data_IF_734427183726
#
_entry.id   IF_734427183726
#
_cell.length_a   1.000
_cell.length_b   1.000
_cell.length_c   1.000
_cell.angle_alpha   90.00
_cell.angle_beta   90.00
_cell.angle_gamma   90.00
#
_symmetry.space_group_name_H-M   'P 1'
#
loop_
_entity.id
_entity.type
_entity.pdbx_description
1 polymer ?
#
# COMPACT_ATOMS: atom_id res chain seq x y z
N UNK A 1 6.32 2.07 -16.75
CA UNK A 1 6.33 3.70 -16.11
C UNK A 1 5.87 3.67 -14.79
N UNK A 2 6.39 4.33 -14.27
CA UNK A 2 6.10 4.39 -12.23
C UNK A 2 4.97 5.07 -11.92
N UNK A 3 3.67 4.11 -12.06
CA UNK A 3 2.57 4.93 -11.82
C UNK A 3 2.31 5.61 -10.31
N UNK A 4 3.30 5.49 -9.89
CA UNK A 4 3.65 5.89 -8.70
C UNK A 4 4.03 7.79 -8.91
N UNK A 5 4.95 7.61 -9.69
CA UNK A 5 5.29 8.67 -9.83
C UNK A 5 4.67 9.70 -10.99
N UNK A 6 3.68 8.78 -11.58
CA UNK A 6 2.78 9.79 -12.47
C UNK A 6 1.50 10.35 -11.88
N UNK A 7 1.35 9.53 -10.59
CA UNK A 7 -0.07 9.59 -9.85
C UNK A 7 -1.02 9.67 -10.10
N UNK A 8 -2.34 10.03 -10.02
CA UNK A 8 -3.53 10.07 -10.64
C UNK A 8 -5.12 9.08 -9.36
N UNK A 9 -6.00 9.34 -9.89
CA UNK A 9 -7.05 8.72 -9.21
C UNK A 9 -7.04 7.29 -9.45
N UNK A 10 -6.65 6.30 -8.27
CA UNK A 10 -7.26 5.29 -7.98
C UNK A 10 -8.44 4.46 -7.01
N UNK A 11 -8.95 3.54 -7.36
CA UNK A 11 -9.56 2.64 -6.50
C UNK A 11 -8.69 1.51 -5.67
N UNK A 12 -9.57 2.17 -4.12
CA UNK A 12 -8.62 1.35 -3.08
C UNK A 12 -9.49 0.94 -2.00
N UNK A 13 -9.06 0.16 -1.23
CA UNK A 13 -9.90 -0.76 -0.16
C UNK A 13 -8.64 -0.94 1.20
N UNK A 14 -9.86 -0.74 2.29
CA UNK A 14 -9.11 -1.26 3.57
C UNK A 14 -8.66 -2.66 3.41
N UNK A 15 -7.49 -2.94 3.95
CA UNK A 15 -7.21 -4.82 3.82
C UNK A 15 -7.43 -4.88 5.31
N UNK A 16 -8.31 -5.86 5.33
CA UNK A 16 -8.52 -7.02 6.96
C UNK A 16 -7.87 -7.64 6.63
N UNK A 17 -7.37 -8.43 8.05
CA UNK A 17 -6.98 -9.59 8.47
C UNK A 17 -7.65 -10.85 7.98
N UNK A 18 -7.31 -12.09 7.51
CA UNK A 18 -7.45 -13.07 6.85
C UNK A 18 -8.86 -13.27 7.80
N UNK A 19 -9.00 -13.35 8.93
CA UNK A 19 -10.46 -13.63 9.94
C UNK A 19 -11.26 -12.74 10.09
N UNK A 20 -11.45 -11.76 9.69
CA UNK A 20 -12.05 -10.26 9.33
C UNK A 20 -12.29 -10.65 8.22
N UNK A 21 -11.74 -10.45 6.86
CA UNK A 21 -12.27 -10.99 5.69
C UNK A 21 -13.71 -11.80 5.58
N UNK A 22 -13.31 -12.89 5.86
CA UNK A 22 -14.54 -14.55 5.78
C UNK A 22 -15.43 -13.95 6.50
N UNK A 23 -15.15 -13.08 7.79
CA UNK A 23 -16.71 -12.91 8.40
C UNK A 23 -17.49 -11.81 7.73
N UNK A 24 -16.38 -10.47 7.26
CA UNK A 24 -17.08 -9.71 6.42
C UNK A 24 -18.01 -10.60 4.82
N UNK A 25 -17.20 -11.43 4.08
CA UNK A 25 -17.62 -12.45 2.95
C UNK A 25 -18.95 -13.00 3.82
N UNK A 26 -19.29 -13.63 4.77
CA UNK A 26 -19.92 -14.42 4.97
C UNK A 26 -21.48 -13.28 4.94
N UNK A 27 -21.13 -12.41 5.64
CA UNK A 27 -22.11 -11.21 5.83
C UNK A 27 -22.74 -10.70 4.53
N UNK A 28 -21.70 -10.53 3.68
CA UNK A 28 -22.29 -10.00 1.96
C UNK A 28 -22.53 -10.92 1.60
N UNK A 29 -22.83 -12.28 1.54
CA UNK A 29 -23.08 -13.28 0.96
C UNK A 29 -24.81 -13.31 1.69
N UNK A 30 -24.85 -13.25 2.99
CA UNK A 30 -26.68 -13.16 3.50
C UNK A 30 -27.22 -11.60 2.98
N UNK A 31 -26.45 -10.67 2.57
CA UNK A 31 -26.98 -9.61 2.80
C UNK A 31 -27.10 -9.03 0.64
N UNK A 32 -26.90 -10.43 -0.10
CA UNK A 32 -26.45 -9.77 -1.69
C UNK A 32 -26.43 -8.64 -1.94
N UNK A 33 -24.93 -8.23 -1.26
CA UNK A 33 -24.30 -6.84 -1.32
C UNK A 33 -23.26 -7.12 -2.49
N UNK A 34 -23.08 -5.78 -2.91
CA UNK A 34 -22.28 -5.86 -3.77
C UNK A 34 -20.64 -5.73 -3.47
N UNK A 35 -19.98 -6.34 -4.29
CA UNK A 35 -18.62 -6.38 -4.29
C UNK A 35 -17.63 -5.82 -3.98
N UNK A 36 -18.23 -4.14 -4.31
CA UNK A 36 -17.26 -3.03 -4.46
C UNK A 36 -17.89 -2.05 -3.60
N UNK A 37 -18.60 -2.39 -2.23
CA UNK A 37 -19.09 -1.65 -1.40
C UNK A 37 -18.10 -1.15 -0.57
N UNK A 38 -17.33 -1.92 -0.61
CA UNK A 38 -15.95 -1.37 0.31
C UNK A 38 -15.12 -0.57 -0.33
N UNK A 39 -15.07 -0.12 -1.83
CA UNK A 39 -13.83 0.51 -2.42
C UNK A 39 -14.10 1.84 -2.09
N UNK A 40 -13.18 2.26 -2.07
CA UNK A 40 -13.45 3.74 -2.39
C UNK A 40 -12.15 4.51 -2.95
N UNK A 41 -11.98 5.56 -3.48
CA UNK A 41 -11.67 6.58 -4.46
C UNK A 41 -10.26 7.26 -3.84
N UNK A 42 -8.96 7.11 -3.87
CA UNK A 42 -8.00 8.05 -3.27
C UNK A 42 -7.12 8.71 -4.38
N UNK A 43 -6.39 9.89 -4.57
CA UNK A 43 -5.90 10.83 -5.00
C UNK A 43 -4.20 10.52 -4.56
N UNK A 44 -3.47 10.10 -5.70
CA UNK A 44 -1.84 9.52 -5.41
C UNK A 44 -1.39 11.34 -6.49
N UNK A 45 -0.89 12.05 -5.11
CA UNK A 45 -0.54 13.79 -6.46
C UNK A 45 0.77 12.74 -6.68
N UNK A 46 0.89 13.81 -8.21
CA UNK A 46 2.10 13.31 -9.10
C UNK A 46 3.62 13.60 -8.45
N UNK A 47 4.80 12.85 -8.15
CA UNK A 47 5.90 13.25 -7.79
C UNK A 47 6.23 13.83 -8.71
N UNK A 48 6.33 15.22 -7.77
CA UNK A 48 7.47 16.81 -8.41
C UNK A 48 8.95 16.50 -8.27
N UNK A 49 9.59 15.36 -7.73
CA UNK A 49 11.27 15.17 -7.58
C UNK A 49 11.15 13.77 -8.33
N UNK A 50 12.54 13.57 -8.45
CA UNK A 50 13.39 12.23 -9.15
C UNK A 50 13.19 11.26 -8.14
N UNK A 51 12.69 10.17 -8.52
CA UNK A 51 12.93 9.24 -7.13
C UNK A 51 14.46 8.96 -6.88
N UNK A 52 14.06 8.57 -5.46
CA UNK A 52 15.67 8.28 -4.28
C UNK A 52 15.79 7.42 -3.93
N UNK A 53 16.99 6.92 -4.08
CA UNK A 53 17.47 5.72 -3.57
C UNK A 53 17.87 5.81 -2.12
N UNK A 54 16.80 5.27 -0.98
CA UNK A 54 17.14 5.55 0.32
C UNK A 54 17.10 4.38 0.79
N UNK A 55 18.61 3.73 1.77
CA UNK A 55 19.00 2.58 2.72
C UNK A 55 17.85 2.77 3.74
N UNK A 56 17.22 3.62 4.63
CA UNK A 56 16.31 3.77 5.49
C UNK A 56 14.93 4.99 5.76
N UNK A 57 14.22 4.91 6.49
CA UNK A 57 13.23 6.10 6.44
C UNK A 57 14.26 6.72 7.45
N UNK A 58 14.21 7.92 7.28
CA UNK A 58 14.82 9.33 7.89
C UNK A 58 13.81 10.18 8.38
N UNK A 59 13.76 10.86 9.62
CA UNK A 59 13.21 11.99 9.58
C UNK A 59 13.19 12.98 8.83
N UNK A 60 12.34 13.92 8.67
CA UNK A 60 12.91 15.11 7.45
C UNK A 60 12.36 14.75 6.07
N UNK A 61 11.96 13.17 5.55
CA UNK A 61 11.87 13.28 3.92
C UNK A 61 11.35 14.13 3.72
N UNK A 62 11.68 14.58 2.37
CA UNK A 62 10.71 15.33 1.63
C UNK A 62 9.15 14.96 0.86
N UNK A 63 8.39 15.73 1.16
CA UNK A 63 7.11 15.49 0.63
C UNK A 63 6.65 14.81 -0.44
N UNK A 64 6.12 13.91 -1.11
CA UNK A 64 5.56 13.37 -2.61
C UNK A 64 6.78 13.27 -3.01
N UNK A 65 7.73 12.50 -2.23
CA UNK A 65 8.73 11.87 -3.48
C UNK A 65 9.01 10.73 -3.19
N UNK A 66 9.21 10.04 -4.45
CA UNK A 66 9.20 8.13 -4.43
C UNK A 66 10.80 7.96 -3.82
N UNK A 67 11.02 7.13 -3.18
CA UNK A 67 12.16 6.62 -2.06
C UNK A 67 11.72 4.67 -1.84
N UNK A 68 13.01 4.59 -2.89
CA UNK A 68 13.54 3.11 -2.67
C UNK A 68 14.48 2.67 -2.62
N UNK A 69 13.97 1.57 -1.28
CA UNK A 69 14.98 0.76 -0.73
C UNK A 69 16.41 0.30 -1.42
N UNK A 70 17.27 0.52 -1.05
CA UNK A 70 18.90 0.19 -1.95
C UNK A 70 18.91 -1.71 -1.33
N UNK A 71 18.07 -2.22 -0.76
CA UNK A 71 18.63 -3.63 -0.43
C UNK A 71 17.30 -4.61 -1.16
N UNK A 72 18.08 -5.94 -1.69
CA UNK A 72 17.94 -6.69 -2.58
C UNK A 72 17.46 -8.33 -2.17
N UNK A 73 17.33 -8.51 -0.84
CA UNK A 73 16.82 -10.01 -0.69
C UNK A 73 15.63 -10.07 -0.05
N UNK A 74 14.61 -9.07 -0.37
CA UNK A 74 13.04 -9.44 -0.11
C UNK A 74 12.43 -9.12 -1.64
N UNK A 75 10.96 -9.64 -1.15
CA UNK A 75 9.89 -9.28 -2.05
C UNK A 75 9.75 -8.22 -2.03
N UNK A 76 10.08 -7.01 -3.36
CA UNK A 76 9.26 -5.71 -2.79
C UNK A 76 7.88 -5.65 -2.84
N UNK A 77 7.00 -4.78 -2.31
CA UNK A 77 5.78 -4.42 -2.82
C UNK A 77 5.90 -2.92 -3.01
N UNK A 78 5.46 -1.91 -3.92
CA UNK A 78 5.15 -0.94 -3.81
C UNK A 78 4.25 -0.24 -2.67
N UNK A 79 4.59 0.39 -2.39
CA UNK A 79 3.67 0.85 -1.20
C UNK A 79 3.61 2.67 -1.24
N UNK A 80 2.62 3.69 -1.41
CA UNK A 80 2.32 4.90 -1.64
C UNK A 80 2.00 5.07 0.22
N UNK A 81 2.19 6.18 0.99
CA UNK A 81 1.88 6.90 1.80
C UNK A 81 1.49 8.03 1.86
N UNK A 82 0.80 8.44 1.88
CA UNK A 82 -0.06 10.18 2.15
C UNK A 82 1.15 10.94 2.42
N UNK A 83 1.31 12.14 1.93
CA UNK A 83 2.02 13.59 1.86
C UNK A 83 3.51 12.74 2.09
N UNK A 84 4.12 11.57 1.38
CA UNK A 84 5.69 11.21 1.63
C UNK A 84 6.13 11.00 -0.06
N UNK A 85 4.89 10.11 -0.47
CA UNK A 85 5.12 9.49 -2.06
C UNK A 85 5.50 7.84 -1.86
N UNK A 86 5.86 7.44 -3.02
CA UNK A 86 5.77 5.78 -2.95
C UNK A 86 6.98 5.73 -2.10
N UNK A 87 7.07 4.35 -1.55
CA UNK A 87 7.93 3.70 -1.09
C UNK A 87 7.70 2.37 -2.11
N UNK A 88 9.29 1.65 -2.19
CA UNK A 88 9.24 0.38 -2.19
C UNK A 88 9.13 -0.74 -0.75
N UNK A 89 8.54 -0.94 -0.26
CA UNK A 89 8.06 -1.97 0.93
C UNK A 89 8.90 -3.46 1.03
N UNK A 90 9.82 -3.23 1.85
CA UNK A 90 10.15 -4.99 2.07
C UNK A 90 9.10 -5.85 2.80
N UNK A 91 8.69 -7.00 2.22
CA UNK A 91 7.58 -7.92 2.74
C UNK A 91 8.04 -9.41 3.24
N UNK A 92 7.96 -9.55 4.03
CA UNK A 92 8.81 -10.99 4.33
C UNK A 92 7.78 -11.87 3.34
N UNK A 93 8.68 -13.39 3.08
CA UNK A 93 7.58 -14.45 2.61
C UNK A 93 5.92 -14.21 2.35
N UNK A 94 5.84 -14.13 3.60
CA UNK A 94 3.95 -13.94 3.60
C UNK A 94 3.28 -12.87 3.63
N UNK A 95 3.64 -11.78 3.37
CA UNK A 95 3.58 -10.59 3.08
C UNK A 95 3.08 -9.59 4.63
N UNK A 96 4.09 -10.77 5.30
CA UNK A 96 3.92 -10.15 7.01
C UNK A 96 5.42 -8.65 6.76
N UNK A 97 4.85 -7.52 7.50
CA UNK A 97 5.75 -6.23 7.51
C UNK A 97 6.38 -6.54 8.91
N UNK A 98 7.49 -6.50 8.75
CA UNK A 98 8.52 -6.84 9.85
C UNK A 98 8.30 -5.68 11.10
N UNK A 99 8.68 -6.15 12.03
CA UNK A 99 8.46 -5.18 13.47
C UNK A 99 8.81 -3.49 13.73
N UNK A 100 10.39 -3.86 12.92
CA UNK A 100 10.71 -2.35 13.00
C UNK A 100 10.12 -1.34 11.79
N UNK A 101 9.36 -1.83 11.10
CA UNK A 101 8.50 -0.89 10.69
C UNK A 101 7.33 -0.09 11.21
N UNK A 102 6.81 -0.61 11.85
CA UNK A 102 6.74 0.17 13.09
C UNK A 102 6.58 1.43 13.53
N UNK A 103 8.01 1.12 14.07
CA UNK A 103 8.87 2.59 14.34
C UNK A 103 9.48 3.37 13.12
N UNK A 104 9.90 2.89 12.36
CA UNK A 104 9.56 3.45 10.69
C UNK A 104 8.45 4.69 10.64
N UNK A 105 7.73 4.28 10.52
CA UNK A 105 6.60 4.31 9.81
C UNK A 105 6.27 5.74 11.29
N UNK A 106 6.50 5.32 12.13
CA UNK A 106 5.87 6.51 13.22
C UNK A 106 6.94 7.54 13.01
N UNK A 107 8.44 7.64 12.40
CA UNK A 107 9.36 8.38 12.11
C UNK A 107 8.69 9.47 11.25
N UNK A 108 7.77 9.43 10.59
CA UNK A 108 6.89 9.89 9.25
C UNK A 108 5.83 10.54 10.04
N UNK A 109 5.68 10.87 10.92
CA UNK A 109 4.32 11.64 12.06
C UNK A 109 3.40 11.07 11.92
N UNK A 110 1.91 12.09 12.36
CA UNK A 110 1.04 10.91 12.38
C UNK A 110 0.36 10.46 11.75
N UNK A 111 0.22 10.76 10.08
CA UNK A 111 -0.24 9.94 9.03
C UNK A 111 0.63 8.75 8.26
N UNK A 112 1.95 8.39 8.97
CA UNK A 112 2.96 7.34 8.66
C UNK A 112 2.32 5.81 8.95
N UNK A 113 1.49 5.59 9.92
CA UNK A 113 0.93 4.55 10.28
C UNK A 113 -0.23 3.82 9.05
N UNK A 114 -0.11 4.78 7.86
CA UNK A 114 -1.43 4.15 6.60
C UNK A 114 -0.30 3.79 5.60
N UNK A 115 -0.35 2.59 5.05
CA UNK A 115 0.43 1.81 3.87
C UNK A 115 -0.66 1.57 2.71
N UNK A 116 -0.62 1.87 1.45
CA UNK A 116 -1.52 1.33 0.42
C UNK A 116 -0.43 0.75 -0.33
N UNK A 117 -0.85 -0.14 -0.49
CA UNK A 117 0.10 -1.27 -1.24
C UNK A 117 -0.62 -1.63 -2.75
N UNK A 118 0.47 -1.04 -3.63
CA UNK A 118 -0.17 -1.55 -5.04
C UNK A 118 -0.22 -2.48 -5.80
N UNK A 119 -1.39 -3.04 -6.36
CA UNK A 119 -1.78 -4.39 -6.50
C UNK A 119 -2.27 -4.68 -7.89
N UNK A 120 -1.75 -5.76 -8.49
CA UNK A 120 -2.47 -6.05 -10.02
C UNK A 120 -4.14 -7.07 -9.91
N UNK A 121 -4.41 -6.67 -11.01
CA UNK A 121 -6.27 -7.52 -10.77
C UNK A 121 -6.11 -8.52 -9.94
N UNK A 122 -5.56 -9.42 -10.53
CA UNK A 122 -5.53 -11.07 -10.00
C UNK A 122 -5.11 -11.02 -8.14
N UNK A 123 -4.36 -10.12 -7.64
CA UNK A 123 -4.02 -10.15 -6.38
C UNK A 123 -5.06 -9.13 -5.32
N UNK A 124 -5.84 -8.38 -6.01
CA UNK A 124 -6.25 -6.80 -5.27
C UNK A 124 -7.47 -7.56 -4.22
N UNK A 125 -8.35 -8.47 -4.70
CA UNK A 125 -9.69 -8.94 -4.01
C UNK A 125 -9.14 -10.07 -2.78
N UNK A 126 -8.21 -10.56 -3.15
CA UNK A 126 -7.83 -11.62 -2.19
C UNK A 126 -6.78 -11.13 -1.38
N UNK A 127 -5.78 -10.15 -1.91
CA UNK A 127 -5.11 -9.84 -0.84
C UNK A 127 -5.43 -9.28 0.77
N UNK A 128 -4.82 -9.75 2.16
CA UNK A 128 -4.93 -9.44 3.00
C UNK A 128 -3.93 -9.04 4.04
N UNK A 129 -4.83 -8.04 4.97
CA UNK A 129 -3.44 -7.87 5.80
C UNK A 129 -3.08 -8.89 7.57
N UNK A 130 -1.75 -8.68 7.36
CA UNK A 130 -1.24 -9.78 8.42
C UNK A 130 -0.17 -8.48 9.10
N UNK A 131 0.44 -8.99 9.95
CA UNK A 131 1.13 -8.45 11.32
C UNK A 131 1.76 -7.62 10.84
N UNK A 132 1.69 -5.89 11.13
CA UNK A 132 1.48 -5.94 13.07
C UNK A 132 -0.18 -5.59 12.26
N UNK A 133 -0.78 -5.70 13.22
CA UNK A 133 -2.72 -4.69 13.30
C UNK A 133 -2.19 -3.39 13.13
N UNK A 134 -1.45 -2.58 14.25
CA UNK A 134 -1.16 -1.13 14.57
C UNK A 134 -0.96 -0.65 13.08
N UNK A 135 -0.69 -0.63 12.21
CA UNK A 135 -0.30 -0.19 10.78
C UNK A 135 -1.69 -0.53 9.94
N UNK A 136 -2.19 0.87 9.63
CA UNK A 136 -3.38 0.91 8.20
C UNK A 136 -2.79 0.15 7.25
N UNK A 137 -3.48 -0.51 6.64
CA UNK A 137 -2.98 -0.96 5.60
C UNK A 137 -4.34 -1.02 4.20
N UNK A 138 -3.81 -0.79 2.92
CA UNK A 138 -4.99 -0.72 1.85
C UNK A 138 -4.33 -1.06 1.07
N UNK A 139 -5.71 -1.49 -0.04
CA UNK A 139 -5.03 -1.77 -1.71
C UNK A 139 -5.11 -0.94 -2.84
N UNK A 140 -4.32 -0.77 -3.56
CA UNK A 140 -5.08 0.19 -4.62
C UNK A 140 -5.00 -0.74 -5.72
N UNK A 141 -5.86 -0.68 -6.32
CA UNK A 141 -5.97 -1.41 -7.75
C UNK A 141 -5.13 -1.09 -8.74
N UNK A 142 -3.70 -1.84 -9.19
CA UNK A 142 -3.16 -0.90 -10.52
C UNK A 142 -4.24 -2.12 -11.49
N UNK A 143 -4.35 -1.21 -12.52
CA UNK A 143 -5.25 -1.71 -13.45
C UNK A 143 -3.58 -2.26 -14.35
N UNK A 144 -4.10 -3.38 -15.39
CA UNK A 144 -2.70 -3.83 -16.24
C UNK A 144 -2.34 -3.23 -16.85
N UNK A 145 -1.60 -2.89 -17.66
CA UNK A 145 -0.91 -2.17 -18.94
C UNK A 145 -2.13 -2.48 -20.01
N UNK A 146 -2.89 -1.42 -20.52
CA UNK A 146 -3.41 -1.73 -21.91
C UNK A 146 -1.94 -2.24 -23.01
N UNK A 147 -2.64 -3.37 -23.62
CA UNK A 147 -1.31 -4.13 -24.54
C UNK A 147 -1.77 -2.65 -25.61
N UNK A 148 -0.34 -2.22 -25.84
CA UNK A 148 -0.25 -1.54 -26.92
C UNK A 148 0.40 -2.26 -28.27
#
# INVERSE_FOLDING_TARGET
MDLLEQGGTFVCRKLLSGTEMRKRDTIKRKRSTPDNEDEETIDIPRSSQPRQIAERVEVGQLANQLYVPRTSNYTAIDAWMPQFGGFQMTVGKTHDIKGGAADDLAKLGPNGNRLFFLLPPLYYKTFTKKTPQTIEQFAILVPYPEQV
#
